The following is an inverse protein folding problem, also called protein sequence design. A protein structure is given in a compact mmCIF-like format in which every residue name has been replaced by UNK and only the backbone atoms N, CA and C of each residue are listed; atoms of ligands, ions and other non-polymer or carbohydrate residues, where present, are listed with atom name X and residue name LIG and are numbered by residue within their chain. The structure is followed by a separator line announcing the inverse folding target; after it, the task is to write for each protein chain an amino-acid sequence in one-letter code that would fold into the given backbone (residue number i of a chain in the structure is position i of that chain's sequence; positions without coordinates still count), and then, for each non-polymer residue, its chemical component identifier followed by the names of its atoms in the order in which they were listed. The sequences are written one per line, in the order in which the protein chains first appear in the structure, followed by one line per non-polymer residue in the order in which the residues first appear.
data_IF_662868089215
#
_entry.id   IF_662868089215
#
_cell.length_a   1.000
_cell.length_b   1.000
_cell.length_c   1.000
_cell.angle_alpha   90.00
_cell.angle_beta   90.00
_cell.angle_gamma   90.00
#
_symmetry.space_group_name_H-M   'P 1'
#
loop_
_entity.id
_entity.type
_entity.pdbx_description
1 polymer ?
#
# COMPACT_ATOMS: atom_id res chain seq x y z
N UNK A 1 -1.34 7.41 16.88
CA UNK A 1 -1.79 6.27 16.41
C UNK A 1 -3.16 6.85 15.65
N UNK A 2 -2.84 6.74 14.31
CA UNK A 2 -4.51 7.22 14.17
C UNK A 2 -5.44 5.58 13.69
N UNK A 3 -6.37 4.89 14.47
CA UNK A 3 -6.91 3.98 14.31
C UNK A 3 -8.18 4.84 13.07
N UNK A 4 -8.02 4.63 11.72
CA UNK A 4 -8.83 4.30 11.34
C UNK A 4 -9.33 2.68 11.69
N UNK A 5 -11.16 2.35 11.67
CA UNK A 5 -11.65 1.72 11.54
C UNK A 5 -11.13 0.63 10.17
N UNK A 6 -10.39 0.46 10.04
CA UNK A 6 -9.18 -0.87 9.07
C UNK A 6 -10.39 -1.90 9.23
N UNK A 7 -11.29 -2.05 9.65
CA UNK A 7 -12.48 -3.26 9.42
C UNK A 7 -12.20 -3.45 7.78
N UNK A 8 -11.51 -4.87 7.31
CA UNK A 8 -11.36 -5.46 6.08
C UNK A 8 -13.04 -4.52 5.59
N UNK A 9 -14.31 -5.21 6.01
CA UNK A 9 -15.57 -4.69 5.83
C UNK A 9 -15.86 -3.69 5.43
N UNK A 10 -15.09 -2.61 6.04
CA UNK A 10 -15.38 -1.45 5.94
C UNK A 10 -15.18 -1.14 4.39
N UNK A 11 -13.93 -1.64 4.18
CA UNK A 11 -13.19 -1.22 2.45
C UNK A 11 -14.06 -2.00 1.68
N UNK A 12 -15.03 -2.95 2.12
CA UNK A 12 -15.46 -3.68 1.44
C UNK A 12 -17.02 -3.34 0.84
N UNK A 13 -17.60 -2.32 1.84
CA UNK A 13 -19.15 -2.36 2.03
C UNK A 13 -19.49 -1.19 1.33
N UNK A 14 -18.54 -0.32 0.93
CA UNK A 14 -18.98 0.70 0.00
C UNK A 14 -18.48 1.04 -1.15
N UNK A 15 -19.13 0.56 -2.59
CA UNK A 15 -17.86 1.27 -4.08
C UNK A 15 -17.78 2.72 -3.84
N UNK A 16 -15.98 2.51 -3.79
CA UNK A 16 -15.45 4.21 -4.51
C UNK A 16 -14.40 3.72 -5.17
N UNK A 17 -14.03 4.04 -6.18
CA UNK A 17 -13.30 3.55 -7.38
C UNK A 17 -11.67 4.13 -6.26
N UNK A 18 -10.66 3.64 -6.78
CA UNK A 18 -9.31 3.89 -5.68
C UNK A 18 -8.80 5.71 -6.13
N UNK A 19 -9.14 5.88 -7.40
CA UNK A 19 -9.26 7.48 -7.46
C UNK A 19 -9.69 8.58 -6.84
N UNK A 20 -11.17 7.80 -6.36
CA UNK A 20 -12.48 8.45 -5.72
C UNK A 20 -11.79 8.57 -3.82
N UNK A 21 -11.19 7.05 -3.71
CA UNK A 21 -10.83 6.80 -2.53
C UNK A 21 -9.38 7.72 -1.86
N UNK A 22 -8.94 8.04 -2.81
CA UNK A 22 -7.36 8.94 -2.63
C UNK A 22 -8.08 9.92 -2.63
N UNK A 23 -8.97 10.64 -3.19
CA UNK A 23 -9.17 12.08 -3.02
C UNK A 23 -9.80 12.39 -1.61
N UNK A 24 -10.69 11.31 -0.96
CA UNK A 24 -11.45 11.44 -0.08
C UNK A 24 -10.22 11.34 1.18
N UNK A 25 -9.02 10.25 1.07
CA UNK A 25 -8.39 10.25 1.97
C UNK A 25 -7.51 11.77 1.84
N UNK A 26 -7.12 12.06 0.66
CA UNK A 26 -6.34 13.64 0.71
C UNK A 26 -7.34 14.68 1.73
N UNK A 27 -8.31 14.96 0.96
CA UNK A 27 -9.35 15.34 1.70
C UNK A 27 -9.39 15.33 3.64
N UNK A 28 -9.48 13.98 3.83
CA UNK A 28 -9.06 13.97 5.72
C UNK A 28 -7.82 14.15 6.00
N UNK A 29 -6.51 13.79 4.89
CA UNK A 29 -5.60 14.23 6.12
C UNK A 29 -5.02 15.96 6.02
N UNK A 30 -5.95 16.78 4.85
CA UNK A 30 -5.73 18.29 5.14
C UNK A 30 -6.59 18.04 6.25
N UNK A 31 -8.11 17.63 6.62
CA UNK A 31 -8.84 18.09 7.95
C UNK A 31 -7.73 18.06 9.04
N UNK A 32 -7.41 16.77 9.38
CA UNK A 32 -6.21 16.51 10.26
C UNK A 32 -4.77 16.78 10.33
N UNK A 33 -4.39 18.08 9.43
CA UNK A 33 -3.03 18.23 9.72
C UNK A 33 -1.69 17.44 8.97
N UNK A 34 -2.46 16.34 8.57
CA UNK A 34 -1.32 15.42 8.37
C UNK A 34 -0.86 16.29 6.79
N UNK A 35 0.45 15.90 6.53
CA UNK A 35 1.29 16.93 6.07
C UNK A 35 2.55 17.86 6.57
N UNK A 36 2.09 18.00 7.74
CA UNK A 36 2.87 19.02 8.74
C UNK A 36 4.70 18.81 9.36
N UNK A 37 4.13 17.35 9.26
CA UNK A 37 5.28 16.26 9.61
C UNK A 37 5.71 15.06 8.50
N UNK A 38 7.00 14.83 8.54
CA UNK A 38 7.05 13.38 7.69
C UNK A 38 6.55 12.32 7.72
N UNK A 39 5.90 12.05 6.70
CA UNK A 39 4.95 10.89 6.58
C UNK A 39 5.90 10.04 6.26
N UNK A 40 5.14 8.00 7.29
CA UNK A 40 5.71 7.39 6.43
C UNK A 40 4.37 6.75 6.11
N UNK A 41 3.92 5.85 5.53
CA UNK A 41 2.38 4.97 4.94
C UNK A 41 3.51 3.65 5.19
N UNK A 42 2.38 3.14 5.58
CA UNK A 42 2.22 1.33 6.14
C UNK A 42 1.04 0.66 5.66
N UNK A 43 0.75 0.21 4.45
CA UNK A 43 0.06 0.15 4.02
C UNK A 43 -0.41 -1.81 3.76
N UNK A 44 -1.37 -2.49 3.98
CA UNK A 44 -1.67 -3.96 3.42
C UNK A 44 -2.30 -3.92 2.56
N UNK A 45 -2.04 -4.94 1.68
CA UNK A 45 -3.05 -5.47 0.10
C UNK A 45 -3.59 -4.03 -0.56
N UNK A 46 -4.62 -4.42 -0.92
CA UNK A 46 -5.11 -2.81 -1.54
C UNK A 46 -4.85 -1.50 -0.94
N UNK A 47 -4.51 -1.42 -0.03
CA UNK A 47 -4.20 -0.35 0.76
C UNK A 47 -2.95 0.43 0.02
N UNK A 48 -2.05 -0.42 -0.19
CA UNK A 48 -1.05 -0.19 -0.75
C UNK A 48 -1.12 0.07 -2.51
N UNK A 49 -2.06 0.09 -3.25
CA UNK A 49 -2.24 1.10 -4.22
C UNK A 49 -3.14 2.30 -3.94
N UNK A 50 -3.63 2.16 -3.16
CA UNK A 50 -4.56 3.49 -2.35
C UNK A 50 -3.58 4.59 -2.44
N UNK A 51 -2.60 4.01 -1.30
CA UNK A 51 -1.14 4.99 -1.06
C UNK A 51 -0.37 5.51 -2.42
N UNK A 52 -0.41 4.48 -3.47
CA UNK A 52 0.77 4.77 -4.82
C UNK A 52 -0.42 6.04 -5.47
N UNK A 53 -2.23 5.93 -5.49
CA UNK A 53 -2.48 6.87 -5.69
C UNK A 53 -2.76 8.43 -5.44
N UNK A 54 -2.36 8.12 -4.06
CA UNK A 54 -2.55 9.18 -2.89
C UNK A 54 -1.15 10.14 -3.33
N UNK A 55 -0.18 9.43 -3.46
CA UNK A 55 1.18 9.72 -3.92
C UNK A 55 0.71 10.52 -5.56
N UNK A 56 0.40 9.64 -6.01
CA UNK A 56 0.01 10.00 -7.58
C UNK A 56 -0.44 11.85 -7.95
N UNK A 57 -1.34 11.79 -7.35
CA UNK A 57 -2.46 12.75 -7.11
C UNK A 57 -1.42 13.82 -6.45
N UNK A 58 -1.23 13.52 -5.09
CA UNK A 58 -0.48 14.60 -5.04
C UNK A 58 0.76 15.45 -5.39
N UNK A 59 1.67 14.53 -6.06
CA UNK A 59 2.35 14.97 -7.20
C UNK A 59 2.35 15.85 -8.52
N UNK A 60 1.06 15.03 -8.72
CA UNK A 60 0.53 15.83 -10.86
C UNK A 60 -0.35 16.55 -10.73
N UNK A 61 -1.31 16.37 -9.95
CA UNK A 61 -2.65 16.53 -10.16
C UNK A 61 -2.95 17.95 -8.96
N UNK A 62 -2.96 17.52 -7.67
CA UNK A 62 -3.05 18.34 -6.40
C UNK A 62 -3.01 19.77 -6.42
N UNK A 63 -4.19 20.37 -5.55
CA UNK A 63 -3.29 21.77 -5.05
C UNK A 63 -2.20 22.21 -4.05
N UNK A 64 -1.82 22.52 -3.75
CA UNK A 64 -0.58 23.29 -3.14
C UNK A 64 -0.41 22.37 -1.59
N UNK A 65 -1.86 22.64 -1.43
CA UNK A 65 -2.19 21.31 -0.01
C UNK A 65 -2.33 20.61 -0.10
N UNK A 66 -2.06 19.53 -1.48
CA UNK A 66 -2.05 18.26 -1.00
C UNK A 66 -0.66 17.78 -1.93
N UNK A 67 0.11 19.05 -2.31
CA UNK A 67 1.57 18.39 -2.98
C UNK A 67 2.16 18.11 -1.34
N UNK A 68 2.45 18.84 -0.30
CA UNK A 68 3.06 18.64 0.74
C UNK A 68 2.88 17.22 1.17
N UNK A 69 1.79 16.72 0.79
CA UNK A 69 1.82 15.02 0.99
C UNK A 69 3.05 14.60 0.51
N UNK A 70 3.07 14.29 -0.55
CA UNK A 70 4.45 13.67 -1.61
C UNK A 70 5.51 14.13 -1.23
N UNK A 71 5.50 15.46 -0.84
CA UNK A 71 7.06 16.20 -0.66
C UNK A 71 7.65 15.72 1.05
N UNK A 72 6.56 15.31 2.01
CA UNK A 72 6.78 14.86 3.61
C UNK A 72 7.00 13.33 3.36
N UNK A 73 6.41 12.84 2.34
CA UNK A 73 6.53 11.14 2.63
C UNK A 73 7.83 10.93 2.12
N UNK A 74 8.41 10.48 3.49
CA UNK A 74 10.03 9.60 3.52
C UNK A 74 9.97 8.23 2.96
N UNK A 75 9.14 7.34 3.42
CA UNK A 75 9.29 6.07 2.99
C UNK A 75 7.81 5.50 2.90
N UNK A 76 7.47 4.41 2.77
CA UNK A 76 6.43 3.58 1.94
C UNK A 76 6.99 2.15 2.36
N UNK A 77 6.31 1.36 3.16
CA UNK A 77 5.92 -0.19 3.60
C UNK A 77 4.55 -0.76 3.10
N UNK A 78 4.95 -1.44 2.04
CA UNK A 78 4.11 -2.57 1.60
C UNK A 78 3.74 -4.01 2.25
N UNK A 79 2.86 -4.68 2.71
CA UNK A 79 2.41 -5.64 3.12
C UNK A 79 1.71 -6.29 2.31
N UNK A 80 1.88 -7.52 1.73
CA UNK A 80 1.35 -8.03 0.79
C UNK A 80 0.23 -7.33 -0.28
N UNK A 81 1.37 -6.19 -1.24
CA UNK A 81 0.46 -5.38 -1.80
C UNK A 81 0.86 -5.71 -3.27
N UNK A 82 -0.05 -5.91 -4.50
CA UNK A 82 0.08 -6.65 -5.61
C UNK A 82 0.78 -5.50 -6.23
N UNK A 83 2.02 -5.32 -7.06
CA UNK A 83 2.19 -3.97 -7.76
C UNK A 83 1.93 -3.74 -8.71
N UNK A 84 1.76 -5.05 -9.95
CA UNK A 84 2.14 -4.96 -11.34
C UNK A 84 0.41 -5.28 -11.61
N UNK A 85 0.11 -4.43 -13.04
CA UNK A 85 -1.33 -4.77 -13.64
C UNK A 85 -1.82 -6.85 -13.57
N UNK A 86 -0.79 -7.33 -14.15
CA UNK A 86 -1.23 -8.71 -13.90
C UNK A 86 -0.98 -9.31 -12.49
N UNK A 87 -0.35 -9.13 -11.70
CA UNK A 87 -0.74 -9.20 -10.01
C UNK A 87 -1.58 -8.77 -9.60
N UNK A 88 -2.50 -7.82 -10.00
CA UNK A 88 -3.36 -7.09 -9.36
C UNK A 88 -4.65 -7.99 -9.94
N UNK A 89 -4.76 -8.39 -11.30
CA UNK A 89 -5.75 -9.17 -11.73
C UNK A 89 -6.09 -11.35 -10.56
N UNK A 90 -4.44 -11.17 -10.63
CA UNK A 90 -4.46 -12.32 -9.94
C UNK A 90 -4.97 -12.54 -8.28
N UNK A 91 -4.30 -11.50 -8.17
CA UNK A 91 -4.81 -11.20 -7.11
C UNK A 91 -6.10 -10.70 -6.42
N UNK A 92 -6.90 -10.10 -7.48
CA UNK A 92 -8.66 -9.59 -7.54
C UNK A 92 -9.13 -11.42 -7.59
N UNK A 93 -8.72 -12.04 -8.07
CA UNK A 93 -9.30 -13.48 -8.52
C UNK A 93 -8.78 -14.22 -7.31
N UNK A 94 -7.87 -14.23 -6.29
CA UNK A 94 -8.00 -14.64 -5.18
C UNK A 94 -8.78 -14.19 -4.13
N UNK A 95 -8.93 -12.90 -4.18
CA UNK A 95 -9.66 -12.24 -2.90
C UNK A 95 -11.16 -12.65 -3.54
N UNK A 96 -11.58 -13.11 -4.41
CA UNK A 96 -12.73 -13.04 -4.58
C UNK A 96 -13.51 -14.63 -4.76
N UNK A 97 -12.39 -15.50 -4.60
CA UNK A 97 -12.77 -16.97 -4.05
C UNK A 97 -12.43 -16.84 -2.35
N UNK A 98 -12.29 -15.76 -2.00
CA UNK A 98 -12.22 -15.59 -0.21
C UNK A 98 -13.23 -15.32 0.43
N UNK A 99 -14.02 -13.87 -0.73
CA UNK A 99 -14.58 -13.05 0.24
C UNK A 99 -15.85 -12.64 -0.47
N UNK A 100 -16.05 -13.86 -1.61
CA UNK A 100 -17.39 -14.13 -2.58
C UNK A 100 -17.11 -12.27 -3.47
N UNK A 101 -17.68 -12.28 -4.76
CA UNK A 101 -17.53 -11.44 -5.89
C UNK A 101 -18.63 -10.15 -4.82
N UNK A 102 -17.52 -8.91 -4.49
CA UNK A 102 -18.42 -7.79 -4.06
C UNK A 102 -17.99 -6.43 -5.73
N UNK A 103 -18.84 -5.65 -5.74
CA UNK A 103 -18.95 -4.43 -6.11
C UNK A 103 -17.18 -4.42 -6.46
N UNK A 104 -17.42 -4.02 -5.22
CA UNK A 104 -15.56 -3.25 -5.02
C UNK A 104 -14.27 -4.20 -5.89
N UNK A 105 -14.80 -6.03 -5.78
CA UNK A 105 -13.53 -6.31 -6.68
C UNK A 105 -13.84 -5.97 -8.70
N UNK A 106 -14.96 -6.20 -8.32
CA UNK A 106 -15.47 -5.72 -9.62
C UNK A 106 -14.71 -4.37 -10.20
N UNK A 107 -14.82 -3.73 -9.44
CA UNK A 107 -14.12 -1.81 -9.94
C UNK A 107 -12.67 -2.20 -9.71
N UNK A 108 -12.42 -2.96 -8.96
CA UNK A 108 -11.05 -3.06 -9.20
C UNK A 108 -10.25 -3.63 -10.16
N UNK A 109 -10.85 -4.68 -10.41
CA UNK A 109 -10.55 -5.64 -11.70
C UNK A 109 -10.67 -5.07 -13.66
N UNK A 110 -11.79 -3.47 -12.87
CA UNK A 110 -11.83 -3.04 -13.94
C UNK A 110 -10.36 -1.65 -14.10
N UNK A 111 -9.96 -1.60 -13.09
CA UNK A 111 -9.29 -0.27 -12.93
C UNK A 111 -7.71 -1.43 -12.98
N UNK A 112 -7.38 -2.34 -13.84
CA UNK A 112 -6.28 -3.22 -13.63
C UNK A 112 -5.14 -2.55 -14.48
N UNK A 113 -6.06 -1.77 -15.62
CA UNK A 113 -5.28 -1.13 -16.60
C UNK A 113 -4.52 -0.15 -15.69
N UNK A 114 -5.76 1.13 -15.55
CA UNK A 114 -4.74 2.38 -14.69
C UNK A 114 -4.19 2.05 -14.05
N UNK A 115 -3.87 1.02 -13.29
CA UNK A 115 -3.20 0.29 -12.35
C UNK A 115 -1.69 -0.19 -12.38
N UNK A 116 -1.36 -0.49 -13.74
CA UNK A 116 0.14 -0.75 -14.63
C UNK A 116 0.84 0.73 -14.68
N UNK A 117 0.19 1.86 -15.07
CA UNK A 117 0.63 2.91 -15.43
C UNK A 117 1.00 3.78 -13.65
N UNK A 118 0.07 3.10 -12.25
CA UNK A 118 0.55 3.57 -11.38
C UNK A 118 1.57 2.86 -11.31
N UNK A 119 1.87 1.70 -11.18
CA UNK A 119 3.01 0.63 -10.46
C UNK A 119 4.47 1.42 -11.98
N UNK A 120 4.46 1.48 -12.96
CA UNK A 120 5.63 2.42 -13.29
C UNK A 120 5.60 3.84 -12.73
N UNK A 121 4.65 4.54 -12.95
CA UNK A 121 5.00 5.87 -12.10
C UNK A 121 5.35 5.67 -10.25
N UNK A 122 4.55 5.20 -9.78
CA UNK A 122 5.67 4.79 -8.53
C UNK A 122 7.14 4.82 -8.65
N UNK A 123 7.38 3.47 -8.59
CA UNK A 123 8.60 3.26 -9.58
C UNK A 123 9.79 4.32 -9.63
N UNK A 124 9.45 4.98 -10.64
CA UNK A 124 10.19 6.44 -11.01
C UNK A 124 10.05 7.41 -9.94
N UNK A 125 8.88 7.34 -9.39
CA UNK A 125 8.71 8.81 -8.56
C UNK A 125 8.88 8.93 -7.39
N UNK A 126 9.12 7.52 -6.59
CA UNK A 126 9.84 7.26 -5.26
C UNK A 126 11.18 7.21 -4.95
N UNK A 127 12.04 7.04 -6.44
CA UNK A 127 13.23 7.50 -6.49
C UNK A 127 13.70 8.80 -6.79
N UNK A 128 13.03 9.31 -7.64
CA UNK A 128 12.61 11.50 -7.71
C UNK A 128 12.82 12.29 -6.41
N UNK A 129 11.39 11.69 -5.61
CA UNK A 129 11.64 11.93 -4.46
C UNK A 129 12.29 11.33 -2.70
N UNK A 130 13.12 10.57 -3.39
CA UNK A 130 13.94 9.69 -2.14
C UNK A 130 12.78 9.22 -1.61
N UNK A 131 11.86 8.62 -1.84
CA UNK A 131 10.82 7.74 -1.02
C UNK A 131 11.58 6.15 -0.66
N UNK A 132 12.09 6.13 0.52
CA UNK A 132 12.72 4.72 1.27
C UNK A 132 11.39 4.20 0.92
N UNK A 133 11.52 2.78 0.29
CA UNK A 133 10.47 1.80 0.00
C UNK A 133 10.98 0.33 0.47
N UNK A 134 10.01 -0.28 1.26
CA UNK A 134 10.28 -1.63 1.79
C UNK A 134 8.87 -2.27 1.49
N UNK A 135 8.88 -3.43 1.16
CA UNK A 135 8.03 -4.23 0.69
C UNK A 135 8.02 -6.01 1.45
N UNK A 136 6.88 -5.89 1.80
CA UNK A 136 7.03 -7.71 2.26
C UNK A 136 5.82 -8.58 2.21
N UNK A 137 6.11 -9.73 1.80
CA UNK A 137 5.25 -10.79 1.67
C UNK A 137 4.57 -12.24 2.03
N UNK A 138 3.75 -12.63 2.13
CA UNK A 138 3.40 -14.05 2.62
C UNK A 138 3.78 -14.99 2.00
N UNK A 139 4.34 -15.87 2.88
CA UNK A 139 5.25 -17.35 2.92
C UNK A 139 4.01 -18.33 3.15
N UNK A 140 2.85 -17.97 4.17
CA UNK A 140 1.81 -19.06 4.71
C UNK A 140 0.97 -19.66 3.26
N UNK A 141 0.51 -20.24 2.82
CA UNK A 141 -0.71 -20.32 2.01
C UNK A 141 -2.25 -20.11 2.83
N UNK A 142 -2.84 -19.56 1.99
CA UNK A 142 -4.26 -19.21 2.32
C UNK A 142 -5.11 -20.28 1.75
N UNK A 143 -6.12 -20.76 2.57
CA UNK A 143 -6.66 -21.71 2.12
C UNK A 143 -7.51 -21.51 0.97
N UNK A 144 -7.71 -22.20 0.07
CA UNK A 144 -8.29 -22.49 -1.38
C UNK A 144 -7.67 -21.28 -2.46
N UNK A 145 -6.22 -20.35 -2.31
CA UNK A 145 -6.32 -19.97 -3.16
C UNK A 145 -4.51 -19.96 -3.12
N UNK A 146 -3.92 -20.43 -2.51
CA UNK A 146 -2.49 -20.94 -1.95
C UNK A 146 -1.89 -18.93 -1.15
N UNK A 147 -0.60 -18.74 -2.42
CA UNK A 147 -0.20 -17.14 -1.75
C UNK A 147 -1.11 -16.37 -2.43
N UNK A 148 -1.78 -15.24 -1.76
CA UNK A 148 -2.55 -14.23 -2.51
C UNK A 148 -1.47 -13.22 -3.13
N UNK A 149 -0.84 -12.83 -2.20
CA UNK A 149 0.43 -11.89 -2.87
C UNK A 149 2.01 -12.77 -2.75
N UNK A 150 2.51 -13.47 -4.08
CA UNK A 150 3.97 -13.92 -3.69
C UNK A 150 5.00 -12.93 -3.38
N UNK A 151 6.04 -13.05 -3.62
CA UNK A 151 7.63 -12.27 -3.90
C UNK A 151 7.54 -11.94 -5.19
N UNK A 152 7.25 -12.19 -6.20
CA UNK A 152 6.70 -11.47 -7.37
C UNK A 152 6.17 -10.11 -7.24
N UNK A 153 4.43 -10.46 -7.08
CA UNK A 153 3.52 -9.82 -6.94
C UNK A 153 3.92 -8.53 -5.65
N UNK A 154 4.46 -8.81 -4.43
CA UNK A 154 5.02 -7.80 -4.09
C UNK A 154 6.40 -7.24 -4.17
N UNK A 155 6.85 -7.17 -5.59
CA UNK A 155 8.05 -6.24 -5.85
C UNK A 155 7.58 -5.19 -6.14
N UNK A 156 8.12 -3.90 -5.76
CA UNK A 156 7.56 -2.69 -6.81
C UNK A 156 8.61 -2.20 -7.49
N UNK A 157 9.69 -2.84 -7.60
CA UNK A 157 10.62 -2.42 -8.95
C UNK A 157 11.42 -1.25 -8.30
N UNK A 158 11.09 -0.27 -6.97
CA UNK A 158 11.69 1.10 -6.64
C UNK A 158 13.49 0.18 -6.64
N UNK A 159 14.34 0.73 -6.74
CA UNK A 159 16.04 0.68 -7.20
C UNK A 159 15.97 0.70 -5.22
N UNK A 160 16.65 -0.08 -5.17
CA UNK A 160 17.26 -0.38 -3.15
C UNK A 160 16.24 -0.62 -2.51
N UNK A 161 14.86 -1.17 -2.94
CA UNK A 161 14.08 -1.53 -1.74
C UNK A 161 14.03 -2.83 -1.52
N UNK A 162 13.58 -3.25 -0.49
CA UNK A 162 14.13 -4.62 0.31
C UNK A 162 12.38 -5.38 -0.19
N UNK A 163 12.30 -6.66 -0.41
CA UNK A 163 11.49 -7.50 -0.60
C UNK A 163 11.85 -8.50 0.24
N UNK A 164 10.98 -8.65 1.17
CA UNK A 164 11.26 -10.14 2.66
C UNK A 164 10.08 -10.56 2.73
N UNK A 165 9.97 -11.85 2.93
CA UNK A 165 9.20 -13.21 3.64
C UNK A 165 8.54 -12.66 4.74
N UNK A 166 7.65 -13.08 4.59
CA UNK A 166 7.07 -13.07 6.74
C UNK A 166 6.11 -14.14 6.50
N UNK A 167 6.58 -14.99 7.76
CA UNK A 167 6.06 -16.20 8.26
C UNK A 167 4.49 -15.75 8.75
N UNK A 168 3.77 -15.51 7.66
CA UNK A 168 1.90 -15.37 8.14
C UNK A 168 1.45 -15.58 6.86
N UNK A 169 0.26 -15.76 6.95
CA UNK A 169 -0.73 -15.59 5.65
C UNK A 169 -1.30 -14.02 5.15
N UNK A 170 -1.60 -14.21 4.27
CA UNK A 170 -2.53 -13.05 3.52
C UNK A 170 -2.88 -12.27 4.60
N UNK A 171 -3.80 -12.43 5.33
CA UNK A 171 -4.55 -11.61 6.86
C UNK A 171 -3.70 -11.47 7.89
N UNK A 172 -2.83 -12.53 7.95
CA UNK A 172 -1.67 -12.07 9.33
C UNK A 172 -0.57 -11.46 9.23
N UNK A 173 -0.80 -11.26 7.91
CA UNK A 173 1.42 -10.53 7.53
C UNK A 173 1.26 -8.95 7.98
N UNK A 174 -0.08 -8.41 8.24
CA UNK A 174 -0.03 -6.81 8.89
C UNK A 174 -0.22 -7.06 10.58
N UNK A 175 -0.34 -8.06 11.06
CA UNK A 175 -0.89 -8.31 12.08
C UNK A 175 0.52 -8.28 13.15
N UNK A 176 0.47 -7.28 14.17
CA UNK A 176 1.61 -7.67 14.80
C UNK A 176 1.54 -8.48 16.08
N UNK A 177 1.93 -9.56 16.43
CA UNK A 177 0.99 -10.31 17.91
C UNK A 177 2.78 -10.11 18.37
N UNK A 178 3.65 -10.00 18.01
CA UNK A 178 4.51 -9.51 19.22
C UNK A 178 5.63 -8.61 18.50
N UNK A 179 6.49 -7.95 19.55
CA UNK A 179 7.56 -6.93 19.41
C UNK A 179 8.52 -7.99 18.52
N UNK A 180 9.01 -9.25 19.41
CA UNK A 180 9.72 -10.33 19.00
C UNK A 180 10.40 -10.57 17.89
N UNK A 181 9.10 -10.25 16.83
CA UNK A 181 8.79 -10.87 15.38
C UNK A 181 9.83 -10.09 14.92
N UNK A 182 10.32 -10.75 13.54
CA UNK A 182 11.81 -10.29 13.06
C UNK A 182 11.27 -8.82 11.96
N UNK A 183 10.02 -9.35 11.30
CA UNK A 183 9.51 -8.07 10.25
C UNK A 183 9.42 -7.01 11.49
N UNK A 184 8.67 -6.96 12.76
CA UNK A 184 8.20 -5.81 14.05
C UNK A 184 9.58 -4.95 13.73
N UNK A 185 10.67 -5.70 14.21
CA UNK A 185 11.96 -5.57 14.62
C UNK A 185 12.51 -4.24 13.22
N UNK A 186 12.63 -5.00 12.06
CA UNK A 186 13.06 -4.53 10.73
C UNK A 186 12.31 -3.23 10.54
N UNK A 187 10.93 -3.41 10.37
CA UNK A 187 9.96 -2.22 10.19
C UNK A 187 10.03 -1.18 10.90
N UNK A 188 10.29 -1.11 12.44
CA UNK A 188 10.55 -0.29 13.66
C UNK A 188 12.08 0.83 13.43
N UNK A 189 12.90 -0.41 12.80
CA UNK A 189 14.80 0.25 12.68
C UNK A 189 13.96 1.09 10.67
N UNK A 190 13.25 0.22 10.27
CA UNK A 190 13.08 1.24 8.79
C UNK A 190 12.41 2.73 9.02
N UNK A 191 11.56 2.74 9.88
CA UNK A 191 10.90 4.07 10.44
C UNK A 191 11.57 4.65 11.08
N UNK A 192 12.61 4.42 12.08
CA UNK A 192 13.73 5.08 12.35
C UNK A 192 14.78 5.71 11.74
N UNK A 193 15.19 4.96 10.60
CA UNK A 193 15.96 5.30 9.67
C UNK A 193 15.69 6.47 8.71
N UNK A 194 14.62 6.20 8.32
CA UNK A 194 13.54 6.96 7.59
C UNK A 194 13.06 8.38 7.63
N UNK A 195 13.24 8.49 9.37
CA UNK A 195 12.84 9.81 10.00
C UNK A 195 13.30 10.51 10.47
N UNK A 196 14.63 9.80 10.57
CA UNK A 196 16.43 10.25 10.74
C UNK A 196 16.81 10.84 9.79
N UNK A 197 16.45 10.73 8.41
CA UNK A 197 16.93 11.48 7.39
C UNK A 197 16.07 11.38 6.82
N UNK A 198 14.64 12.62 6.73
CA UNK A 198 13.76 12.73 6.39
C UNK A 198 14.52 13.46 4.34
N UNK A 199 13.49 12.95 3.51
CA UNK A 199 13.46 13.19 2.10
C UNK A 199 13.35 14.94 1.74
#
# INVERSE_FOLDING_TARGET
MLEYDAAALGWLGHTMPITDRAASVLDTFYGEGIGEKPIIFIAHSLGGLVVKQILNRSATVGKETERVIAEKTCGVVFMATPHTGADIAKFVNALGSILQQTDSLKELAADAAPLRDQADWYQHQSEMLGIKTRSYFETIPTPVVNLVVDQTSANPHVTGASVVPVDANHSGIAQIASRNLPHYKSLRRFIKDSLANPT
#
